data_IF_200253215744
#
_entry.id   IF_200253215744
#
_cell.length_a   1.000
_cell.length_b   1.000
_cell.length_c   1.000
_cell.angle_alpha   90.00
_cell.angle_beta   90.00
_cell.angle_gamma   90.00
#
_symmetry.space_group_name_H-M   'P 1'
#
loop_
_entity.id
_entity.type
_entity.pdbx_description
1 polymer ?
#
# COMPACT_ATOMS: atom_id res chain seq x y z
N UNK A 1 21.04 -6.60 5.47
CA UNK A 1 20.05 -6.16 4.73
C UNK A 1 18.67 -6.14 5.03
N UNK A 2 18.11 -4.61 4.69
CA UNK A 2 16.98 -4.60 4.91
C UNK A 2 16.03 -4.75 3.67
N UNK A 3 15.83 -5.92 3.63
CA UNK A 3 14.82 -6.41 2.64
C UNK A 3 13.54 -5.62 2.82
N UNK A 4 12.52 -5.51 1.43
CA UNK A 4 11.11 -4.61 1.90
C UNK A 4 10.25 -6.38 2.09
N UNK A 5 9.57 -6.46 3.27
CA UNK A 5 8.96 -7.49 3.83
C UNK A 5 7.73 -8.16 2.88
N UNK A 6 8.07 -9.63 2.96
CA UNK A 6 6.83 -10.72 2.10
C UNK A 6 5.55 -10.32 2.43
N UNK A 7 4.69 -8.70 2.16
CA UNK A 7 3.15 -8.65 2.89
C UNK A 7 2.72 -7.95 1.57
N UNK A 8 1.78 -8.26 1.18
CA UNK A 8 0.98 -7.06 -0.03
C UNK A 8 -0.47 -6.93 0.34
N UNK A 9 -0.57 -5.32 0.94
CA UNK A 9 -1.62 -4.50 1.19
C UNK A 9 -2.55 -3.60 -0.09
N UNK A 10 -3.67 -4.11 0.03
CA UNK A 10 -4.83 -3.71 -0.64
C UNK A 10 -6.11 -3.33 0.16
N UNK A 11 -6.29 -2.18 -0.24
CA UNK A 11 -7.71 -1.56 0.55
C UNK A 11 -9.37 -2.16 -0.34
N UNK A 12 -9.99 -2.76 0.39
CA UNK A 12 -11.04 -2.99 0.68
C UNK A 12 -12.31 -2.18 -0.21
N UNK A 13 -12.17 -1.92 -1.71
CA UNK A 13 -13.46 -1.22 -2.08
C UNK A 13 -14.79 -1.38 -1.67
N UNK A 14 -15.52 0.04 -1.37
CA UNK A 14 -16.74 0.22 -1.59
C UNK A 14 -17.25 -0.11 -2.86
N UNK A 15 -17.45 -1.22 -3.75
CA UNK A 15 -17.63 -1.76 -4.83
C UNK A 15 -19.14 -1.97 -5.12
N UNK A 16 -19.86 -1.09 -6.07
CA UNK A 16 -21.25 -1.85 -6.33
C UNK A 16 -21.26 -3.05 -6.59
N UNK A 17 -21.89 -4.17 -6.26
CA UNK A 17 -22.04 -5.82 -6.32
C UNK A 17 -21.98 -6.23 -7.69
N UNK A 18 -22.09 -5.44 -8.82
CA UNK A 18 -21.86 -5.49 -10.31
C UNK A 18 -20.53 -5.95 -10.64
N UNK A 19 -19.78 -5.12 -9.98
CA UNK A 19 -17.99 -5.10 -10.04
C UNK A 19 -17.46 -5.77 -9.32
N UNK A 20 -18.38 -6.51 -8.26
CA UNK A 20 -17.67 -7.63 -7.08
C UNK A 20 -16.40 -8.48 -7.56
N UNK A 21 -16.87 -9.21 -8.47
CA UNK A 21 -16.04 -10.60 -9.06
C UNK A 21 -15.15 -10.08 -10.10
N UNK A 22 -15.13 -8.51 -10.65
CA UNK A 22 -13.87 -8.29 -10.99
C UNK A 22 -12.58 -8.03 -10.09
N UNK A 23 -13.38 -6.84 -9.08
CA UNK A 23 -11.94 -6.51 -8.04
C UNK A 23 -11.73 -7.91 -7.39
N UNK A 24 -12.56 -8.60 -7.71
CA UNK A 24 -11.98 -9.92 -6.58
C UNK A 24 -10.63 -10.70 -7.28
N UNK A 25 -11.19 -11.07 -8.54
CA UNK A 25 -10.19 -11.73 -9.63
C UNK A 25 -8.77 -10.70 -9.51
N UNK A 26 -8.20 -9.86 -10.11
CA UNK A 26 -7.78 -8.89 -9.86
C UNK A 26 -6.74 -8.76 -8.43
N UNK A 27 -7.57 -8.63 -7.31
CA UNK A 27 -7.14 -9.39 -5.68
C UNK A 27 -6.52 -10.78 -5.79
N UNK A 28 -7.16 -11.63 -6.52
CA UNK A 28 -6.94 -13.20 -6.52
C UNK A 28 -5.33 -13.60 -7.35
N UNK A 29 -4.82 -12.40 -8.15
CA UNK A 29 -3.86 -12.09 -9.05
C UNK A 29 -2.85 -12.69 -8.25
N UNK A 30 -2.76 -11.55 -7.30
CA UNK A 30 -1.73 -10.97 -6.62
C UNK A 30 -1.48 -12.62 -5.58
N UNK A 31 -2.21 -12.91 -5.19
CA UNK A 31 -2.24 -13.93 -3.86
C UNK A 31 -1.53 -14.98 -4.54
N UNK A 32 -2.43 -15.74 -5.79
CA UNK A 32 -1.52 -16.78 -7.23
C UNK A 32 -0.17 -16.13 -7.40
N UNK A 33 0.15 -15.36 -7.52
CA UNK A 33 1.25 -15.11 -7.70
C UNK A 33 2.29 -15.10 -7.04
N UNK A 34 2.07 -15.05 -5.66
CA UNK A 34 3.27 -14.39 -4.39
C UNK A 34 2.11 -15.89 -3.18
N UNK A 35 2.77 -17.03 -3.30
CA UNK A 35 2.01 -18.28 -2.52
C UNK A 35 2.62 -18.21 -1.31
N UNK A 36 3.87 -17.80 -0.96
CA UNK A 36 4.82 -17.23 -0.11
C UNK A 36 4.65 -15.95 0.94
N UNK A 37 3.70 -15.02 0.52
CA UNK A 37 3.58 -13.67 0.89
C UNK A 37 2.29 -13.68 1.77
N UNK A 38 2.53 -12.96 2.75
CA UNK A 38 1.47 -12.41 3.53
C UNK A 38 0.31 -11.93 2.22
N UNK A 39 -0.91 -11.88 2.57
CA UNK A 39 -2.00 -10.81 1.86
C UNK A 39 -3.08 -9.91 2.65
N UNK A 40 -2.70 -8.98 2.91
CA UNK A 40 -3.63 -8.12 4.13
C UNK A 40 -5.16 -7.08 2.98
N UNK A 41 -6.22 -7.41 3.04
CA UNK A 41 -7.18 -6.75 2.60
C UNK A 41 -7.54 -5.93 3.92
N UNK A 42 -7.30 -4.53 4.30
CA UNK A 42 -8.44 -3.53 4.88
C UNK A 42 -8.76 -2.88 4.29
N UNK A 43 -9.90 -3.15 5.65
CA UNK A 43 -10.56 -2.08 5.79
C UNK A 43 -11.11 -1.05 6.35
N UNK A 44 -11.65 -0.01 5.64
CA UNK A 44 -11.99 1.54 6.46
C UNK A 44 -12.13 1.10 8.19
N UNK A 45 -12.75 0.36 8.69
CA UNK A 45 -12.55 0.07 10.19
C UNK A 45 -10.79 -0.01 10.64
N UNK A 46 -10.40 -1.05 10.23
CA UNK A 46 -8.84 -1.72 10.29
C UNK A 46 -7.86 -0.66 10.38
N UNK A 47 -8.07 0.44 9.06
CA UNK A 47 -7.43 1.62 9.01
C UNK A 47 -7.59 2.63 10.35
N UNK A 48 -9.02 3.44 10.32
CA UNK A 48 -8.74 3.89 11.74
C UNK A 48 -8.33 3.34 12.92
N UNK A 49 -8.47 1.88 13.34
CA UNK A 49 -7.73 1.88 14.13
C UNK A 49 -6.46 1.52 14.23
N UNK A 50 -5.84 1.22 12.87
CA UNK A 50 -4.19 1.60 12.62
C UNK A 50 -3.79 3.16 12.76
N UNK A 51 -4.56 4.10 12.53
CA UNK A 51 -4.11 5.02 13.12
C UNK A 51 -4.45 5.53 14.37
N UNK A 52 -5.71 5.41 14.80
CA UNK A 52 -5.73 5.57 16.40
C UNK A 52 -4.68 5.04 17.08
N UNK A 53 -4.29 3.83 16.74
CA UNK A 53 -3.54 2.87 17.74
C UNK A 53 -1.79 3.41 17.56
N UNK A 54 -1.69 3.82 16.84
CA UNK A 54 -0.08 3.56 16.01
C UNK A 54 0.07 5.04 16.03
N UNK A 55 -0.70 5.89 15.54
CA UNK A 55 -0.51 7.15 15.33
C UNK A 55 -1.75 8.33 15.53
N UNK A 56 -1.65 8.20 17.23
CA UNK A 56 -2.48 8.97 17.71
C UNK A 56 -2.91 10.65 17.64
N UNK A 57 -1.88 11.08 17.21
CA UNK A 57 -1.26 12.55 16.99
C UNK A 57 -2.08 13.00 15.69
N UNK A 58 -2.03 12.29 14.52
CA UNK A 58 -3.02 12.33 13.33
C UNK A 58 -4.29 11.80 13.71
N UNK A 59 -4.78 10.86 14.51
CA UNK A 59 -6.26 10.40 14.60
C UNK A 59 -7.38 11.51 14.69
N UNK A 60 -7.24 12.83 15.85
CA UNK A 60 -7.81 13.62 15.75
C UNK A 60 -8.11 14.45 14.50
N UNK A 61 -6.71 14.53 13.72
CA UNK A 61 -6.91 15.24 12.75
C UNK A 61 -7.83 14.53 11.20
N UNK A 62 -7.30 13.38 11.41
CA UNK A 62 -8.09 12.93 10.13
C UNK A 62 -9.71 12.80 10.87
N UNK A 63 -10.18 12.49 12.11
CA UNK A 63 -11.64 12.56 12.32
C UNK A 63 -12.15 13.66 12.03
N UNK A 64 -11.40 14.44 11.88
CA UNK A 64 -11.73 16.22 11.89
C UNK A 64 -11.47 17.05 10.62
N UNK A 65 -10.96 15.96 9.62
CA UNK A 65 -10.60 17.10 8.67
C UNK A 65 -10.79 16.02 7.43
N UNK A 66 -11.01 15.30 7.54
CA UNK A 66 -11.36 14.34 6.20
C UNK A 66 -12.00 12.99 6.18
N UNK A 67 -12.81 13.02 5.05
CA UNK A 67 -13.51 12.01 4.73
C UNK A 67 -13.31 11.09 4.16
N UNK A 68 -13.96 9.71 4.72
CA UNK A 68 -13.75 8.55 4.34
C UNK A 68 -12.42 7.89 3.08
N UNK A 69 -13.12 8.71 1.63
CA UNK A 69 -12.10 8.55 0.40
C UNK A 69 -10.44 9.31 0.89
N UNK A 70 -10.77 10.32 0.76
CA UNK A 70 -9.35 10.82 1.54
C UNK A 70 -8.61 10.11 2.50
N UNK A 71 -9.45 9.73 3.88
CA UNK A 71 -8.60 8.94 4.63
C UNK A 71 -7.95 7.29 4.28
N UNK A 72 -8.89 6.82 2.91
CA UNK A 72 -8.46 5.49 2.24
C UNK A 72 -7.40 5.93 1.13
N UNK A 73 -7.42 6.80 0.57
CA UNK A 73 -6.11 7.54 -0.21
C UNK A 73 -5.11 7.40 0.49
N UNK A 74 -4.65 8.24 1.54
CA UNK A 74 -4.42 8.26 2.38
C UNK A 74 -3.31 7.27 2.98
N UNK A 75 -4.16 6.22 3.75
CA UNK A 75 -3.82 5.40 4.46
C UNK A 75 -2.91 4.59 3.83
N UNK A 76 -2.56 4.26 2.75
CA UNK A 76 -1.07 3.49 2.34
C UNK A 76 0.16 3.71 2.86
N UNK A 77 0.05 5.23 3.46
CA UNK A 77 1.67 5.59 3.94
C UNK A 77 1.55 5.43 4.96
N UNK A 78 0.32 5.01 6.21
CA UNK A 78 0.47 4.54 7.42
C UNK A 78 0.88 3.37 7.57
N UNK A 79 -0.18 2.56 6.53
CA UNK A 79 0.07 1.12 6.51
C UNK A 79 1.75 0.72 6.22
N UNK A 80 2.23 1.47 5.08
CA UNK A 80 3.69 0.84 4.53
C UNK A 80 4.76 1.43 5.66
N UNK A 81 4.63 2.78 6.24
CA UNK A 81 5.08 3.10 7.48
C UNK A 81 5.50 2.31 8.52
N UNK A 82 4.35 1.68 9.08
CA UNK A 82 3.97 0.44 10.03
C UNK A 82 4.68 -0.70 9.62
N UNK A 83 4.12 -1.29 8.69
CA UNK A 83 4.40 -2.40 8.58
C UNK A 83 5.60 -2.50 7.29
N UNK A 84 5.22 -2.22 6.32
CA UNK A 84 6.44 -1.97 4.94
C UNK A 84 5.65 -2.77 4.02
N UNK A 85 6.35 -3.69 3.32
CA UNK A 85 5.83 -4.84 1.96
C UNK A 85 5.53 -3.55 0.89
N UNK A 86 4.37 -4.17 0.18
CA UNK A 86 4.06 -3.61 -1.24
C UNK A 86 2.50 -3.12 -1.09
N UNK A 87 2.09 -2.07 -1.16
CA UNK A 87 0.98 -1.47 -1.58
C UNK A 87 0.37 -1.43 -2.94
N UNK A 88 -0.67 -2.19 -3.52
CA UNK A 88 -1.03 -1.81 -4.61
C UNK A 88 -2.97 -1.41 -4.65
N UNK A 89 -3.06 -0.81 -5.64
CA UNK A 89 -4.38 -0.19 -5.41
C UNK A 89 -5.18 -1.85 -6.03
N UNK A 90 -6.62 -1.78 -6.22
CA UNK A 90 -7.36 -2.88 -5.99
C UNK A 90 -7.44 -3.40 -7.65
N UNK A 91 -7.42 -2.21 -8.39
CA UNK A 91 -8.07 -1.84 -10.03
C UNK A 91 -6.28 -2.54 -10.45
N UNK A 92 -5.19 -3.15 -10.10
CA UNK A 92 -4.14 -3.52 -10.36
C UNK A 92 -4.05 -5.30 -10.40
N UNK A 93 -4.16 -5.56 -11.62
CA UNK A 93 -3.76 -7.15 -11.77
C UNK A 93 -2.10 -7.17 -11.39
N UNK A 94 -2.11 -8.75 -11.02
CA UNK A 94 -0.62 -9.44 -10.76
C UNK A 94 -0.38 -10.56 -11.71
N UNK A 95 0.66 -9.73 -12.93
CA UNK A 95 0.62 -10.86 -14.08
C UNK A 95 1.87 -12.08 -14.22
N UNK A 96 3.24 -11.03 -13.28
CA UNK A 96 4.59 -12.22 -12.47
C UNK A 96 4.95 -11.50 -11.25
N UNK A 97 4.91 -12.83 -10.57
CA UNK A 97 5.79 -12.34 -9.45
C UNK A 97 6.46 -11.35 -8.71
N UNK A 98 6.47 -10.78 -7.97
CA UNK A 98 7.21 -9.09 -7.94
C UNK A 98 8.63 -9.61 -7.26
N UNK A 99 8.98 -10.96 -6.40
CA UNK A 99 10.07 -11.12 -5.81
C UNK A 99 11.70 -10.64 -6.39
N UNK A 100 11.60 -11.03 -8.17
CA UNK A 100 12.87 -10.29 -8.08
C UNK A 100 13.09 -8.80 -8.17
N UNK A 101 12.15 -8.40 -8.57
CA UNK A 101 11.74 -6.83 -8.70
C UNK A 101 12.06 -5.85 -7.43
N UNK A 102 11.61 -6.29 -6.38
CA UNK A 102 11.68 -5.89 -4.61
C UNK A 102 13.04 -6.47 -4.59
N UNK A 103 13.63 -7.59 -4.90
CA UNK A 103 15.55 -7.90 -4.58
C UNK A 103 16.29 -7.11 -4.16
N UNK A 104 16.85 -6.60 -2.84
CA UNK A 104 18.18 -6.14 -3.07
C UNK A 104 17.23 -4.72 -3.33
N UNK A 105 16.00 -4.22 -2.93
CA UNK A 105 15.37 -2.83 -3.18
C UNK A 105 15.35 -2.64 -1.65
N UNK A 106 15.11 -1.01 -1.22
CA UNK A 106 14.46 -0.67 -0.28
C UNK A 106 13.80 0.02 -0.34
N UNK A 107 13.37 0.18 -1.49
CA UNK A 107 11.67 1.46 -2.45
C UNK A 107 11.82 1.25 -3.58
N UNK A 108 10.63 1.03 -3.95
CA UNK A 108 9.80 1.02 -5.10
C UNK A 108 8.61 1.57 -6.01
N UNK A 109 8.53 2.40 -6.88
CA UNK A 109 7.56 3.22 -7.45
C UNK A 109 7.43 2.80 -8.47
N UNK A 110 5.98 2.67 -8.99
CA UNK A 110 5.33 2.38 -10.28
C UNK A 110 5.77 4.12 -10.98
N UNK A 111 5.52 4.28 -12.03
CA UNK A 111 5.44 5.16 -12.92
C UNK A 111 4.41 4.87 -13.88
N UNK A 112 4.03 6.35 -14.33
CA UNK A 112 3.11 6.13 -15.66
C UNK A 112 4.04 7.05 -17.18
N UNK A 113 3.68 6.32 -18.19
CA UNK A 113 4.67 6.61 -19.48
C UNK A 113 3.73 7.43 -20.19
N UNK A 114 3.93 9.25 -19.91
CA UNK A 114 3.25 9.92 -20.63
C UNK A 114 3.77 10.11 -21.90
N UNK A 115 3.02 10.46 -23.19
CA UNK A 115 3.97 10.44 -24.80
C UNK A 115 4.72 11.57 -24.37
N UNK A 116 4.84 12.45 -24.31
CA UNK A 116 5.89 13.64 -23.59
C UNK A 116 6.86 12.80 -22.46
N UNK A 117 7.95 13.05 -22.79
CA UNK A 117 9.60 12.21 -22.00
C UNK A 117 8.98 12.27 -20.90
N UNK A 118 8.27 13.03 -20.01
CA UNK A 118 8.15 13.26 -18.43
C UNK A 118 7.95 11.85 -17.99
N UNK A 119 8.31 11.34 -17.15
CA UNK A 119 7.67 10.10 -16.06
C UNK A 119 7.19 10.95 -14.79
N UNK A 120 6.06 10.34 -14.39
CA UNK A 120 5.29 10.71 -13.54
C UNK A 120 5.61 9.48 -12.67
N UNK A 121 5.35 9.92 -11.22
CA UNK A 121 5.56 8.64 -10.08
C UNK A 121 4.06 8.57 -10.02
N UNK A 122 3.75 7.10 -10.00
CA UNK A 122 2.38 6.99 -9.63
C UNK A 122 2.51 6.41 -7.74
N UNK A 123 1.40 6.71 -7.09
CA UNK A 123 1.17 5.60 -6.28
C UNK A 123 0.01 4.59 -6.03
N UNK A 124 -0.02 4.05 -6.96
CA UNK A 124 -0.68 3.11 -7.09
C UNK A 124 -0.36 1.49 -7.02
N UNK A 125 0.87 1.44 -6.99
CA UNK A 125 1.92 0.58 -6.23
C UNK A 125 3.39 0.93 -5.77
N UNK A 126 3.41 1.07 -4.61
CA UNK A 126 4.73 1.28 -3.95
C UNK A 126 5.12 0.33 -3.04
N UNK A 127 6.61 0.37 -3.02
CA UNK A 127 7.20 -0.90 -2.21
C UNK A 127 7.85 -0.30 -1.21
N UNK A 128 7.88 -0.64 0.25
CA UNK A 128 8.68 0.14 0.80
C UNK A 128 9.41 -1.07 2.02
N UNK A 129 10.77 -1.00 2.40
CA UNK A 129 10.86 -1.57 3.36
C UNK A 129 11.16 -0.83 4.72
N UNK A 130 11.00 -1.44 5.79
CA UNK A 130 9.80 -0.93 7.36
C UNK A 130 11.40 -0.13 7.62
N UNK A 131 13.13 -0.79 7.14
CA UNK A 131 13.74 0.01 7.83
C UNK A 131 14.23 1.46 7.76
N UNK A 132 13.79 1.58 6.07
CA UNK A 132 13.55 2.75 5.20
C UNK A 132 12.88 4.09 6.20
N UNK A 133 11.71 3.82 5.97
CA UNK A 133 10.76 5.16 6.74
C UNK A 133 11.34 5.28 8.21
N UNK A 134 11.98 4.33 9.13
CA UNK A 134 12.41 5.01 10.30
C UNK A 134 13.53 5.30 10.36
N UNK A 135 14.03 5.12 9.30
CA UNK A 135 15.48 5.46 9.82
C UNK A 135 15.88 7.25 9.62
N UNK A 136 14.95 7.54 8.92
CA UNK A 136 14.37 9.07 9.33
C UNK A 136 14.01 9.64 10.55
N UNK A 137 13.26 8.32 12.04
CA UNK A 137 13.14 9.00 13.16
C UNK A 137 14.00 8.98 14.36
N UNK A 138 15.31 8.76 13.80
CA UNK A 138 16.46 8.29 15.09
C UNK A 138 17.39 9.84 14.67
N UNK A 139 17.37 10.56 13.71
CA UNK A 139 18.21 12.10 13.39
C UNK A 139 17.16 13.01 14.20
N UNK A 140 16.19 13.17 14.73
CA UNK A 140 15.85 14.36 15.24
C UNK A 140 15.88 14.52 16.53
N UNK A 141 16.40 13.61 17.70
CA UNK A 141 16.39 14.02 18.87
C UNK A 141 18.12 14.16 19.35
#
# INVERSE_FOLDING_TARGET
>A
MHNIPKIIHQIQEETQPLFSDFFSNLSQSWVENHPLWQYKLWSLHDIKELIHYEFPHFATFCDNNLNNKLLLEISRYFILYREGGIFVDSDIECIEPFDDIVKDKQCCFSYVLQLSSKKIISDSLITVSYTHLRAHETDQY
#
